data_IF_822057258609
#
_entry.id   IF_822057258609
#
_cell.length_a   1.000
_cell.length_b   1.000
_cell.length_c   1.000
_cell.angle_alpha   90.00
_cell.angle_beta   90.00
_cell.angle_gamma   90.00
#
_symmetry.space_group_name_H-M   'P 1'
#
loop_
_entity.id
_entity.type
_entity.pdbx_description
1 polymer ?
#
# COMPACT_ATOMS: atom_id res chain seq x y z
N UNK A 1 -4.37 15.70 -0.90
CA UNK A 1 -3.64 14.81 -1.84
C UNK A 1 -4.50 13.90 -1.69
N UNK A 2 -4.58 12.96 -3.15
CA UNK A 2 -5.31 11.87 -3.51
C UNK A 2 -5.01 10.81 -3.06
N UNK A 3 -6.17 9.89 -3.36
CA UNK A 3 -5.95 8.16 -2.85
C UNK A 3 -5.24 7.67 -3.16
N UNK A 4 -3.86 7.44 -2.41
CA UNK A 4 -2.66 6.42 -3.19
C UNK A 4 -3.52 5.02 -4.36
N UNK A 5 -2.98 4.91 -5.17
CA UNK A 5 -3.06 3.81 -5.50
C UNK A 5 -2.38 2.52 -5.88
N UNK A 6 -2.57 1.28 -6.08
CA UNK A 6 -1.85 0.08 -6.63
C UNK A 6 -2.32 -0.43 -7.62
N UNK A 7 -0.63 -0.70 -8.33
CA UNK A 7 -1.14 -1.58 -9.54
C UNK A 7 -0.11 -3.02 -10.14
N UNK A 8 -0.19 -3.22 -8.95
CA UNK A 8 0.62 -4.76 -8.93
C UNK A 8 0.14 -5.67 -9.59
N UNK A 9 -1.60 -5.62 -10.03
CA UNK A 9 -2.02 -6.69 -10.74
C UNK A 9 -2.52 -6.11 -12.35
N UNK A 10 -1.40 -4.92 -12.62
CA UNK A 10 -1.82 -4.15 -14.04
C UNK A 10 -2.63 -3.28 -14.18
N UNK A 11 -3.52 -3.26 -12.73
CA UNK A 11 -5.00 -2.01 -12.81
C UNK A 11 -4.48 -1.53 -11.71
N UNK A 12 -4.43 -0.06 -12.13
CA UNK A 12 -4.57 0.69 -10.57
C UNK A 12 -5.70 0.34 -9.95
N UNK A 13 -5.68 0.22 -8.78
CA UNK A 13 -6.59 -0.13 -7.37
C UNK A 13 -6.53 0.86 -6.74
N UNK A 14 -7.58 1.34 -5.43
CA UNK A 14 -7.62 2.52 -5.02
C UNK A 14 -6.97 1.94 -3.31
N UNK A 15 -6.00 2.51 -2.76
CA UNK A 15 -5.54 1.63 -1.18
C UNK A 15 -6.87 2.74 -0.49
N UNK A 16 -6.48 1.60 0.76
CA UNK A 16 -7.69 1.74 1.91
C UNK A 16 -6.63 2.40 3.10
N UNK A 17 -7.00 3.24 4.09
CA UNK A 17 -6.77 3.89 5.08
C UNK A 17 -7.06 2.46 6.15
N UNK A 18 -5.88 2.70 6.49
CA UNK A 18 -5.43 1.47 7.67
C UNK A 18 -4.85 2.26 9.11
N UNK A 19 -5.38 1.97 9.97
CA UNK A 19 -5.04 2.86 11.77
C UNK A 19 -4.94 3.96 11.50
N UNK A 20 -3.83 4.45 12.45
CA UNK A 20 -3.60 6.30 12.56
C UNK A 20 -2.30 6.79 11.11
N UNK A 21 -3.68 6.75 10.50
CA UNK A 21 -3.07 7.13 9.03
C UNK A 21 -1.72 6.51 7.96
N UNK A 22 -1.99 5.35 8.11
CA UNK A 22 -1.50 4.42 7.49
C UNK A 22 -2.05 3.86 6.16
N UNK A 23 -1.71 3.44 5.26
CA UNK A 23 -2.70 2.62 3.87
C UNK A 23 -2.38 1.44 3.73
N UNK A 24 -3.37 0.53 3.56
CA UNK A 24 -3.23 -0.80 2.87
C UNK A 24 -3.42 -1.06 1.61
N UNK A 25 -2.91 -1.31 1.01
CA UNK A 25 -2.65 -2.03 -0.75
C UNK A 25 -4.06 -2.60 -0.57
N UNK A 26 -5.00 -2.44 -1.71
CA UNK A 26 -6.32 -3.45 -2.17
C UNK A 26 -6.27 -4.48 -3.23
N UNK A 27 -4.37 -4.43 -3.56
CA UNK A 27 -4.10 -5.84 -4.39
C UNK A 27 -2.96 -6.51 -3.96
N UNK A 28 -2.42 -6.05 -2.74
CA UNK A 28 -1.14 -6.69 -2.79
C UNK A 28 -1.39 -8.08 -1.65
N UNK A 29 -1.15 -9.15 -1.49
CA UNK A 29 -1.58 -10.02 -0.59
C UNK A 29 0.17 -10.40 0.03
N UNK A 30 0.29 -11.59 0.58
CA UNK A 30 1.17 -12.29 1.10
C UNK A 30 1.88 -13.24 0.19
N UNK A 31 0.84 -13.94 -1.15
CA UNK A 31 1.19 -14.69 -1.92
C UNK A 31 1.14 -14.29 -3.50
N UNK A 32 -0.13 -13.48 -3.82
CA UNK A 32 -0.56 -13.23 -4.90
C UNK A 32 -1.41 -12.08 -4.68
N UNK A 33 -1.36 -11.21 -5.68
CA UNK A 33 -2.07 -9.95 -6.10
C UNK A 33 -3.93 -10.14 -7.29
N UNK A 34 -5.14 -9.61 -6.14
CA UNK A 34 -6.01 -9.60 -6.35
C UNK A 34 -6.85 -8.65 -5.44
N UNK A 35 -8.54 -8.29 -6.20
CA UNK A 35 -9.07 -7.38 -5.72
C UNK A 35 -10.66 -8.03 -5.98
N UNK A 36 -11.58 -7.39 -5.43
CA UNK A 36 -10.84 -7.57 -3.65
C UNK A 36 -10.36 -8.59 -3.04
N UNK A 37 -9.65 -8.35 -1.86
CA UNK A 37 -8.61 -9.77 -1.06
C UNK A 37 -9.64 -10.73 -1.03
N UNK A 38 -9.22 -11.97 -1.08
CA UNK A 38 -9.61 -13.47 -0.43
C UNK A 38 -10.32 -13.43 0.36
N UNK A 39 -11.21 -14.17 1.09
CA UNK A 39 -11.62 -13.87 2.47
C UNK A 39 -10.84 -14.89 2.85
N UNK A 40 -10.57 -14.79 4.20
CA UNK A 40 -9.53 -15.35 5.25
C UNK A 40 -10.44 -16.99 5.65
N UNK A 41 -9.90 -18.42 5.35
CA UNK A 41 -10.56 -19.15 5.62
C UNK A 41 -11.05 -19.62 7.29
N UNK A 42 -10.51 -18.88 8.22
CA UNK A 42 -11.13 -18.86 9.42
C UNK A 42 -11.61 -17.95 9.74
N UNK A 43 -11.93 -16.64 9.45
CA UNK A 43 -12.81 -16.00 9.70
C UNK A 43 -14.39 -15.94 8.63
N UNK A 44 -15.27 -15.76 8.96
CA UNK A 44 -16.25 -15.17 8.24
C UNK A 44 -16.83 -13.83 7.98
N UNK A 45 -16.83 -13.14 6.93
CA UNK A 45 -16.52 -11.88 6.93
C UNK A 45 -15.35 -10.97 6.71
N UNK A 46 -14.08 -11.51 7.24
CA UNK A 46 -12.88 -10.92 6.88
C UNK A 46 -11.55 -11.42 5.56
N UNK A 47 -11.62 -10.53 5.30
CA UNK A 47 -10.49 -10.59 3.90
C UNK A 47 -9.00 -10.42 4.73
N UNK A 48 -8.26 -11.72 3.62
CA UNK A 48 -6.56 -11.35 3.65
C UNK A 48 -6.49 -9.77 3.84
N UNK A 49 -5.46 -10.08 4.90
CA UNK A 49 -4.43 -8.52 4.85
C UNK A 49 -3.60 -8.74 3.98
N UNK A 50 -3.85 -7.34 3.39
CA UNK A 50 -3.17 -7.26 2.14
C UNK A 50 -1.36 -6.22 2.62
N UNK A 51 -0.86 -6.21 2.50
CA UNK A 51 0.27 -5.29 2.64
C UNK A 51 0.21 -3.61 3.07
N UNK A 52 0.69 -3.39 4.27
CA UNK A 52 0.50 -1.89 4.73
C UNK A 52 1.45 -1.30 5.06
N UNK A 53 0.98 0.08 4.79
CA UNK A 53 2.50 1.03 5.42
C UNK A 53 1.88 1.89 6.78
N UNK A 54 2.63 2.61 7.10
CA UNK A 54 2.37 3.14 8.55
C UNK A 54 1.95 4.89 8.26
N UNK A 55 1.34 5.60 8.81
CA UNK A 55 1.12 6.80 8.54
C UNK A 55 2.39 7.89 8.55
N UNK A 56 3.82 7.46 9.70
CA UNK A 56 5.05 8.31 10.10
C UNK A 56 6.18 7.78 8.52
N UNK A 57 5.29 6.75 8.29
CA UNK A 57 5.94 6.38 6.86
C UNK A 57 5.58 6.90 5.77
N UNK A 58 4.68 6.86 5.34
CA UNK A 58 3.63 7.61 4.05
C UNK A 58 4.15 8.69 4.14
N UNK A 59 4.25 10.12 5.36
CA UNK A 59 4.67 11.10 5.40
C UNK A 59 6.37 10.97 5.15
N UNK A 60 7.19 10.01 5.53
CA UNK A 60 8.82 9.80 5.08
C UNK A 60 9.13 9.92 3.43
N UNK A 61 8.04 8.98 3.07
CA UNK A 61 7.88 8.83 1.61
C UNK A 61 7.26 9.78 0.81
N UNK A 62 6.18 10.64 1.10
CA UNK A 62 6.01 11.84 0.57
C UNK A 62 7.03 13.14 1.15
N UNK A 63 7.50 13.16 1.92
CA UNK A 63 8.66 13.97 2.04
C UNK A 63 9.74 13.58 0.79
N UNK A 64 10.13 12.50 0.59
CA UNK A 64 11.14 12.12 -0.40
C UNK A 64 10.62 12.68 -1.43
N UNK A 65 9.44 11.87 -1.92
CA UNK A 65 9.07 12.46 -3.28
C UNK A 65 8.91 13.94 -3.71
N UNK A 66 8.66 14.68 -2.79
CA UNK A 66 8.37 16.34 -2.77
C UNK A 66 9.89 16.57 -2.77
N UNK A 67 10.91 16.23 -2.75
CA UNK A 67 11.96 16.26 -2.55
C UNK A 67 12.81 15.90 -3.99
N UNK A 68 12.44 15.31 -4.37
CA UNK A 68 12.82 13.99 -5.79
C UNK A 68 11.76 14.87 -6.96
N UNK A 69 11.34 15.59 -6.54
CA UNK A 69 10.15 16.93 -7.48
C UNK A 69 8.98 16.37 -8.24
N UNK A 70 8.92 15.35 -7.73
CA UNK A 70 7.26 14.26 -7.83
C UNK A 70 6.28 15.20 -7.40
N UNK A 71 4.79 15.11 -8.13
CA UNK A 71 3.80 15.88 -7.68
C UNK A 71 3.23 14.80 -7.21
N UNK A 72 2.72 15.76 -5.98
CA UNK A 72 1.59 15.05 -5.01
C UNK A 72 0.19 15.00 -5.21
N UNK A 73 -0.25 16.20 -6.33
CA UNK A 73 -1.50 15.90 -6.68
C UNK A 73 -2.05 14.79 -7.21
N UNK A 74 -1.46 14.47 -7.93
CA UNK A 74 -1.42 12.78 -8.57
C UNK A 74 -1.31 11.76 -8.05
N UNK A 75 -2.32 10.52 -8.03
CA UNK A 75 -2.72 9.69 -7.25
C UNK A 75 -1.64 8.63 -6.94
N UNK A 76 -0.26 8.88 -6.33
CA UNK A 76 0.64 7.85 -6.13
C UNK A 76 0.78 6.09 -6.47
N UNK A 77 1.04 5.95 -7.14
CA UNK A 77 1.75 4.24 -7.58
C UNK A 77 2.27 3.77 -6.12
N UNK A 78 1.79 3.36 -4.69
CA UNK A 78 2.67 2.45 -3.76
C UNK A 78 3.08 0.63 -4.16
N UNK A 79 2.44 0.45 -5.54
CA UNK A 79 3.01 -0.71 -5.82
C UNK A 79 4.83 -1.14 -4.99
N UNK A 80 5.66 -0.51 -5.16
CA UNK A 80 6.80 -0.34 -5.42
C UNK A 80 7.18 -0.13 -3.94
N UNK A 81 6.63 0.08 -3.10
CA UNK A 81 7.30 0.54 -1.45
C UNK A 81 5.90 -0.16 -0.42
N UNK A 82 5.47 -1.31 -0.88
CA UNK A 82 4.62 -1.78 0.23
C UNK A 82 5.54 -2.46 1.17
N UNK A 83 6.10 -2.45 2.26
CA UNK A 83 6.60 -3.56 3.12
C UNK A 83 6.02 -4.75 3.32
N UNK A 84 6.96 -5.65 3.18
CA UNK A 84 6.56 -7.44 3.71
C UNK A 84 6.35 -7.63 4.87
N UNK A 85 4.90 -8.09 5.27
CA UNK A 85 4.73 -8.40 6.34
C UNK A 85 5.74 -9.13 7.31
N UNK A 86 5.93 -8.55 8.39
CA UNK A 86 6.96 -8.95 9.35
C UNK A 86 8.43 -8.47 9.17
N UNK A 87 8.68 -7.37 7.90
CA UNK A 87 10.11 -6.65 7.72
C UNK A 87 9.49 -5.40 8.07
N UNK A 88 10.01 -4.54 9.09
CA UNK A 88 9.86 -2.87 9.26
C UNK A 88 10.73 -2.50 8.03
N UNK A 89 11.27 -3.52 7.20
CA UNK A 89 11.99 -2.73 6.44
C UNK A 89 11.47 -2.91 4.91
N UNK A 90 11.45 -1.06 4.84
CA UNK A 90 10.99 -0.55 3.76
C UNK A 90 11.89 -1.56 2.76
N UNK A 91 10.67 -1.77 1.83
CA UNK A 91 11.97 -2.03 -0.03
C UNK A 91 12.69 -0.73 0.22
N UNK A 92 13.57 -0.59 0.33
CA UNK A 92 14.64 0.44 -0.26
C UNK A 92 14.42 -0.20 -1.41
N UNK A 93 14.13 0.43 -2.49
CA UNK A 93 14.14 0.39 -3.64
C UNK A 93 15.61 1.82 -4.07
N UNK A 94 16.19 1.11 -4.09
CA UNK A 94 17.83 2.20 -4.46
C UNK A 94 17.04 3.11 -5.72
#
# INVERSE_FOLDING_TARGET
>A
MPVPVCSCTGVPRQCYKWGNGGWQSSCCTTTLSMHPLPQLPNKRHARIGGRKMSGSVFIRLLSRFASEGHDLSIPLDLKDYWARHGTNRYITIK
#
